data_IF_611507351240
#
_entry.id   IF_611507351240
#
_cell.length_a   1.000
_cell.length_b   1.000
_cell.length_c   1.000
_cell.angle_alpha   90.00
_cell.angle_beta   90.00
_cell.angle_gamma   90.00
#
_symmetry.space_group_name_H-M   'P 1'
#
loop_
_entity.id
_entity.type
_entity.pdbx_description
1 polymer ?
#
# COMPACT_ATOMS: atom_id res chain seq x y z
N UNK A 1 -47.27 13.50 15.22
CA UNK A 1 -45.29 13.86 14.95
C UNK A 1 -45.36 12.85 13.68
N UNK A 2 -44.43 13.63 12.70
CA UNK A 2 -43.61 13.20 11.13
C UNK A 2 -42.76 12.11 11.96
N UNK A 3 -42.80 10.95 10.77
CA UNK A 3 -41.51 10.28 11.06
C UNK A 3 -39.91 11.16 11.08
N UNK A 4 -39.20 10.62 11.94
CA UNK A 4 -37.92 10.99 11.33
C UNK A 4 -37.64 11.12 9.98
N UNK A 5 -36.69 11.78 9.64
CA UNK A 5 -36.30 11.82 8.19
C UNK A 5 -34.53 11.26 8.76
N UNK A 6 -34.50 9.87 7.65
CA UNK A 6 -33.24 9.57 7.60
C UNK A 6 -32.15 10.13 6.42
N UNK A 7 -30.76 10.01 6.83
CA UNK A 7 -29.74 10.42 6.47
C UNK A 7 -28.53 9.46 6.71
N UNK A 8 -28.02 9.38 5.50
CA UNK A 8 -26.20 8.79 5.57
C UNK A 8 -25.43 10.09 5.54
N UNK A 9 -24.49 10.14 6.30
CA UNK A 9 -22.84 10.86 6.25
C UNK A 9 -22.15 9.67 5.84
N UNK A 10 -21.64 9.88 4.86
CA UNK A 10 -20.11 9.45 4.47
C UNK A 10 -19.33 10.29 4.49
N UNK A 11 -17.92 10.00 5.57
CA UNK A 11 -16.81 10.94 5.93
C UNK A 11 -15.23 10.91 5.38
N UNK A 12 -14.36 10.87 4.82
CA UNK A 12 -13.26 10.16 5.00
C UNK A 12 -12.10 11.83 5.66
N UNK A 13 -10.81 11.49 5.63
CA UNK A 13 -10.02 12.28 5.69
C UNK A 13 -8.42 11.92 5.90
N UNK A 14 -7.74 12.35 5.11
CA UNK A 14 -6.47 12.00 4.51
C UNK A 14 -5.17 13.05 4.72
N UNK A 15 -4.23 12.94 5.29
CA UNK A 15 -3.15 13.24 5.34
C UNK A 15 -1.93 12.62 4.20
N UNK A 16 -0.80 13.43 3.82
CA UNK A 16 0.20 13.11 2.79
C UNK A 16 1.36 12.87 3.72
N UNK A 17 1.24 12.20 3.81
CA UNK A 17 2.22 12.14 5.43
C UNK A 17 1.82 12.34 7.00
N UNK A 18 2.28 11.76 8.00
CA UNK A 18 1.48 11.95 8.99
C UNK A 18 2.13 12.04 10.39
N UNK A 19 2.49 13.52 10.32
CA UNK A 19 1.43 14.61 10.24
C UNK A 19 1.95 15.30 9.00
N UNK A 20 1.15 15.83 7.66
CA UNK A 20 1.01 16.40 6.26
C UNK A 20 0.11 17.13 6.17
N UNK A 21 0.35 17.14 4.63
CA UNK A 21 -0.09 18.11 4.44
C UNK A 21 -2.11 17.14 4.19
N UNK A 22 -3.07 17.74 5.01
CA UNK A 22 -4.04 17.05 5.33
C UNK A 22 -5.62 17.95 4.73
N UNK A 23 -6.54 16.71 4.08
CA UNK A 23 -7.65 17.47 3.43
C UNK A 23 -8.81 16.54 4.24
N UNK A 24 -10.16 17.16 4.00
CA UNK A 24 -11.28 15.80 4.58
C UNK A 24 -12.07 15.80 3.47
N UNK A 25 -13.21 15.45 3.39
CA UNK A 25 -14.00 14.94 2.69
C UNK A 25 -15.43 14.63 3.31
N UNK A 26 -16.69 15.23 2.84
CA UNK A 26 -18.20 14.43 3.55
C UNK A 26 -19.45 14.92 2.60
N UNK A 27 -20.24 13.60 2.66
CA UNK A 27 -21.04 13.97 1.79
C UNK A 27 -21.97 13.57 2.58
N UNK A 28 -23.72 13.89 2.48
CA UNK A 28 -24.78 13.83 3.16
C UNK A 28 -25.87 13.46 2.23
N UNK A 29 -26.29 11.53 2.06
CA UNK A 29 -26.84 10.78 0.82
C UNK A 29 -28.26 10.90 1.89
N UNK A 30 -29.00 10.93 0.85
CA UNK A 30 -30.58 10.51 0.95
C UNK A 30 -30.61 9.09 0.94
N UNK A 31 -30.90 8.39 1.97
CA UNK A 31 -31.10 6.54 2.13
C UNK A 31 -31.92 6.38 1.27
N UNK A 32 -33.22 6.57 0.64
CA UNK A 32 -34.19 6.31 -0.50
C UNK A 32 -33.78 6.29 -1.36
N UNK A 33 -32.75 7.35 -2.48
CA UNK A 33 -32.55 6.83 -3.80
C UNK A 33 -30.63 7.07 -4.11
N UNK A 34 -29.94 7.37 -2.75
CA UNK A 34 -28.73 7.65 -2.50
C UNK A 34 -28.40 8.83 -3.24
N UNK A 35 -28.89 10.11 -3.27
CA UNK A 35 -28.87 11.15 -3.98
C UNK A 35 -28.05 11.83 -3.30
N UNK A 36 -27.04 12.90 -3.40
CA UNK A 36 -26.18 13.06 -3.13
C UNK A 36 -27.04 14.48 -2.69
N UNK A 37 -27.14 15.28 -1.32
CA UNK A 37 -27.59 16.58 -0.53
C UNK A 37 -26.78 17.80 -0.82
N UNK A 38 -25.74 17.39 0.11
CA UNK A 38 -24.82 18.05 0.06
C UNK A 38 -23.68 17.58 0.26
N UNK A 39 -22.12 18.14 -0.05
CA UNK A 39 -20.79 17.77 0.15
C UNK A 39 -20.23 19.00 0.74
N UNK A 40 -19.07 18.46 1.16
CA UNK A 40 -18.38 19.14 1.80
C UNK A 40 -16.77 19.22 2.10
N UNK A 41 -15.89 19.72 1.59
CA UNK A 41 -14.50 19.42 1.65
C UNK A 41 -13.57 20.32 2.09
N UNK A 42 -12.39 20.57 2.46
CA UNK A 42 -11.74 21.47 2.83
C UNK A 42 -9.91 20.38 3.47
N UNK A 43 -9.21 21.57 2.66
CA UNK A 43 -7.85 21.31 2.77
C UNK A 43 -7.29 22.41 4.17
N UNK A 44 -7.04 21.46 5.42
CA UNK A 44 -6.70 21.98 6.38
C UNK A 44 -5.16 22.27 7.10
N UNK A 45 -3.98 22.25 6.10
CA UNK A 45 -3.03 22.44 6.29
C UNK A 45 -2.41 21.23 6.70
N UNK A 46 -1.58 21.39 7.67
CA UNK A 46 -0.26 20.51 8.01
C UNK A 46 -0.99 19.52 9.39
N UNK A 47 -1.65 18.60 9.25
CA UNK A 47 -2.09 17.41 10.47
C UNK A 47 -2.02 16.00 10.46
N UNK A 48 -2.35 15.73 11.01
CA UNK A 48 -2.54 14.08 11.41
C UNK A 48 -3.63 13.06 10.47
N UNK A 49 -3.63 12.03 9.89
CA UNK A 49 -4.72 11.41 9.43
C UNK A 49 -5.94 11.36 10.40
N UNK A 50 -5.89 11.12 11.35
CA UNK A 50 -6.97 10.95 12.76
C UNK A 50 -7.61 12.42 12.91
N UNK A 51 -6.87 13.68 12.84
CA UNK A 51 -7.27 15.10 12.86
C UNK A 51 -8.32 15.02 11.68
N UNK A 52 -8.05 14.82 10.22
CA UNK A 52 -8.42 14.88 9.02
C UNK A 52 -10.21 13.87 8.97
N UNK A 53 -9.83 12.92 9.50
CA UNK A 53 -11.08 12.15 9.72
C UNK A 53 -11.78 12.53 10.79
N UNK A 54 -11.53 13.47 11.89
CA UNK A 54 -12.72 14.38 12.71
C UNK A 54 -12.77 15.26 12.00
N UNK A 55 -12.24 15.57 11.14
CA UNK A 55 -13.40 17.04 10.42
C UNK A 55 -13.85 16.58 9.63
N UNK A 56 -13.84 15.64 8.81
CA UNK A 56 -14.36 15.45 7.98
C UNK A 56 -16.25 14.60 8.55
N UNK A 57 -15.76 14.17 9.49
CA UNK A 57 -16.90 13.35 10.54
C UNK A 57 -17.58 14.60 10.68
N UNK A 58 -17.03 15.49 11.41
CA UNK A 58 -17.65 16.81 11.74
C UNK A 58 -18.19 18.12 10.92
N UNK A 59 -17.70 17.76 9.37
CA UNK A 59 -18.07 19.12 8.45
C UNK A 59 -19.83 18.06 7.96
N UNK A 60 -19.42 16.74 8.00
CA UNK A 60 -20.48 15.89 7.47
C UNK A 60 -22.02 16.27 8.76
N UNK A 61 -21.50 16.11 9.73
CA UNK A 61 -22.89 16.61 11.05
C UNK A 61 -23.45 17.91 10.84
N UNK A 62 -22.19 18.88 10.30
CA UNK A 62 -22.59 20.05 10.21
C UNK A 62 -23.13 20.77 9.43
N UNK A 63 -23.06 20.29 8.19
CA UNK A 63 -23.78 20.06 6.71
C UNK A 63 -25.57 19.35 7.07
N UNK A 64 -25.17 18.27 7.57
CA UNK A 64 -26.65 17.57 7.75
C UNK A 64 -27.72 18.94 8.75
N UNK A 65 -26.69 19.43 9.75
CA UNK A 65 -27.68 20.69 10.60
C UNK A 65 -28.46 21.92 10.17
N UNK A 66 -27.43 22.49 8.84
CA UNK A 66 -27.26 23.14 8.28
C UNK A 66 -28.84 23.15 7.33
N UNK A 67 -28.99 21.64 6.73
CA UNK A 67 -29.98 21.24 5.61
C UNK A 67 -31.47 21.03 6.35
N UNK A 68 -31.48 20.79 7.25
CA UNK A 68 -32.44 20.47 8.00
C UNK A 68 -32.95 20.82 9.31
N UNK A 69 -32.26 22.29 9.78
CA UNK A 69 -32.07 22.54 11.09
C UNK A 69 -33.33 22.73 12.36
N UNK A 70 -34.29 22.53 11.97
CA UNK A 70 -35.91 22.15 12.36
C UNK A 70 -36.74 21.08 12.42
N UNK A 71 -35.83 19.89 11.79
CA UNK A 71 -36.04 18.84 11.37
C UNK A 71 -36.18 17.64 11.92
N UNK A 72 -36.58 16.78 12.89
CA UNK A 72 -35.95 15.65 13.62
C UNK A 72 -35.26 14.20 12.38
N UNK A 73 -34.21 14.28 12.94
CA UNK A 73 -33.25 13.64 12.01
C UNK A 73 -32.64 12.55 12.63
N UNK A 74 -32.73 11.33 11.80
CA UNK A 74 -31.69 10.13 12.17
C UNK A 74 -30.92 10.07 11.13
N UNK A 75 -29.64 10.01 12.00
CA UNK A 75 -28.23 9.85 11.26
C UNK A 75 -27.54 8.66 10.96
N UNK A 76 -27.02 7.86 10.44
CA UNK A 76 -26.19 6.68 10.02
C UNK A 76 -24.95 7.58 9.40
N UNK A 77 -24.00 7.57 10.54
CA UNK A 77 -22.68 7.93 10.03
C UNK A 77 -21.84 6.12 9.78
N UNK A 78 -21.35 6.81 8.04
CA UNK A 78 -20.39 5.87 7.54
C UNK A 78 -18.95 5.73 7.26
N UNK A 79 -18.19 5.35 7.89
CA UNK A 79 -16.27 5.64 7.56
C UNK A 79 -15.95 4.75 7.27
N UNK A 80 -14.45 4.68 6.98
CA UNK A 80 -13.87 3.11 6.96
C UNK A 80 -12.54 3.41 7.90
N UNK A 81 -13.24 4.90 8.66
CA UNK A 81 -11.99 4.89 9.69
C UNK A 81 -12.78 4.14 10.73
N UNK A 82 -11.77 3.10 11.51
CA UNK A 82 -12.22 1.94 12.32
C UNK A 82 -12.03 2.94 13.79
N UNK A 83 -10.79 3.65 14.09
CA UNK A 83 -10.60 4.31 15.25
C UNK A 83 -11.52 5.09 15.51
N UNK A 84 -12.10 6.29 14.25
CA UNK A 84 -13.50 7.56 14.94
C UNK A 84 -14.51 6.45 15.00
N UNK A 85 -15.15 5.63 14.33
CA UNK A 85 -16.22 4.70 14.43
C UNK A 85 -16.12 4.34 15.91
N UNK A 86 -15.14 3.56 16.55
CA UNK A 86 -15.26 3.02 17.61
C UNK A 86 -15.48 3.85 18.71
N UNK A 87 -14.66 4.90 18.97
CA UNK A 87 -14.30 6.50 19.54
C UNK A 87 -15.49 6.70 19.67
N UNK A 88 -16.36 6.81 18.72
CA UNK A 88 -17.94 7.92 18.74
C UNK A 88 -19.23 7.17 19.17
N UNK A 89 -18.77 5.73 18.75
CA UNK A 89 -19.97 4.15 19.44
C UNK A 89 -19.28 4.63 20.90
N UNK A 90 -18.40 5.14 21.64
CA UNK A 90 -18.42 4.91 22.92
C UNK A 90 -17.57 3.60 23.71
N UNK A 91 -17.51 2.64 22.46
CA UNK A 91 -16.81 1.01 22.53
C UNK A 91 -15.25 1.71 22.92
N UNK A 92 -14.60 2.36 22.03
CA UNK A 92 -13.37 3.26 22.79
C UNK A 92 -12.93 4.44 23.09
N UNK A 93 -12.00 4.29 24.18
CA UNK A 93 -11.64 5.74 24.77
C UNK A 93 -10.39 6.14 23.81
N UNK A 94 -10.96 7.62 24.04
CA UNK A 94 -9.93 8.65 23.70
C UNK A 94 -9.30 8.89 24.50
N UNK A 95 -7.91 8.29 23.94
CA UNK A 95 -6.67 8.40 24.64
C UNK A 95 -5.75 9.96 24.68
N UNK A 96 -5.48 10.46 23.36
CA UNK A 96 -5.31 11.54 22.72
C UNK A 96 -5.80 12.63 22.73
N UNK A 97 -4.73 13.67 23.62
CA UNK A 97 -5.38 14.81 23.99
C UNK A 97 -5.97 15.68 22.70
N UNK A 98 -5.82 15.65 21.16
CA UNK A 98 -5.80 16.40 20.65
C UNK A 98 -7.10 15.76 19.83
N UNK A 99 -7.38 14.54 19.88
CA UNK A 99 -8.87 13.76 19.56
C UNK A 99 -10.10 14.34 20.21
N UNK A 100 -9.97 14.35 21.82
CA UNK A 100 -11.04 14.80 22.77
C UNK A 100 -11.65 16.00 22.18
N UNK A 101 -11.22 17.12 22.01
CA UNK A 101 -12.17 18.42 21.71
C UNK A 101 -12.86 18.49 20.19
N UNK A 102 -12.01 17.48 19.14
CA UNK A 102 -12.66 16.94 18.13
C UNK A 102 -14.43 16.09 18.82
N UNK A 103 -14.21 15.08 18.87
CA UNK A 103 -14.76 14.44 19.41
C UNK A 103 -15.86 14.63 20.22
N UNK A 104 -15.61 15.60 21.03
CA UNK A 104 -16.74 16.44 21.79
C UNK A 104 -17.42 17.76 21.19
N UNK A 105 -16.77 18.48 20.11
CA UNK A 105 -17.40 18.46 19.37
C UNK A 105 -18.70 18.79 18.39
N UNK A 106 -17.86 16.73 17.30
CA UNK A 106 -18.95 16.35 17.27
C UNK A 106 -20.29 15.48 17.67
N UNK A 107 -19.84 15.70 18.50
CA UNK A 107 -21.08 14.69 19.69
C UNK A 107 -22.09 15.86 20.36
N UNK A 108 -21.59 17.21 19.77
CA UNK A 108 -22.48 18.69 19.86
C UNK A 108 -23.23 19.07 19.15
N UNK A 109 -23.07 18.69 17.59
CA UNK A 109 -23.84 19.07 16.14
C UNK A 109 -24.79 18.35 16.80
N UNK A 110 -25.15 17.39 16.66
CA UNK A 110 -26.56 16.65 16.86
C UNK A 110 -27.11 15.90 18.08
N UNK A 111 -28.28 15.46 18.31
CA UNK A 111 -28.36 14.68 19.79
C UNK A 111 -27.81 13.23 19.64
N UNK A 112 -27.09 12.95 20.53
CA UNK A 112 -26.66 11.28 20.43
C UNK A 112 -27.66 9.87 20.32
N UNK A 113 -29.00 10.44 20.44
CA UNK A 113 -29.96 9.46 20.41
C UNK A 113 -30.28 9.50 18.40
N UNK A 114 -29.87 10.24 17.76
CA UNK A 114 -30.31 10.21 16.51
C UNK A 114 -29.37 10.19 15.63
N UNK A 115 -27.87 9.84 16.41
CA UNK A 115 -26.85 9.54 15.54
C UNK A 115 -26.24 7.91 15.51
N UNK A 116 -26.39 7.29 14.99
CA UNK A 116 -25.55 5.83 14.92
C UNK A 116 -23.96 6.00 13.75
N UNK A 117 -23.22 5.05 14.09
CA UNK A 117 -22.43 4.94 13.51
C UNK A 117 -21.77 3.82 13.14
N UNK A 118 -21.49 3.77 12.06
CA UNK A 118 -21.17 2.90 11.30
C UNK A 118 -19.95 2.26 10.67
N UNK A 119 -19.05 1.08 10.54
CA UNK A 119 -17.91 1.05 9.71
C UNK A 119 -17.79 0.25 8.57
N UNK A 120 -17.37 0.87 7.39
CA UNK A 120 -17.55 0.32 6.22
C UNK A 120 -15.82 0.27 5.46
N UNK A 121 -15.94 -0.65 4.83
CA UNK A 121 -14.65 -1.22 3.97
C UNK A 121 -14.48 0.53 3.06
N UNK A 122 -13.40 0.83 2.65
CA UNK A 122 -12.63 1.90 2.20
C UNK A 122 -13.34 1.66 0.81
N UNK A 123 -13.46 0.81 0.08
CA UNK A 123 -14.09 0.30 -1.14
C UNK A 123 -15.49 0.95 -1.27
N UNK A 124 -16.26 0.97 -0.20
CA UNK A 124 -17.39 1.76 -0.01
C UNK A 124 -17.36 2.87 0.35
N UNK A 125 -16.72 3.88 0.78
CA UNK A 125 -16.12 5.15 1.17
C UNK A 125 -15.41 5.97 -0.50
N UNK A 126 -16.10 5.36 -1.31
CA UNK A 126 -15.23 6.01 -2.50
C UNK A 126 -15.55 7.78 -2.47
N UNK A 127 -16.48 7.64 -2.27
CA UNK A 127 -17.02 9.70 -2.84
C UNK A 127 -16.61 10.79 -1.50
N UNK A 128 -16.19 10.06 -0.12
CA UNK A 128 -15.90 11.44 0.64
C UNK A 128 -14.22 10.94 0.71
N UNK A 129 -13.42 9.91 0.13
CA UNK A 129 -12.21 9.68 -0.12
C UNK A 129 -11.64 10.78 -1.46
N UNK A 130 -12.51 10.55 -2.41
CA UNK A 130 -12.16 11.39 -3.51
C UNK A 130 -12.25 12.70 -3.15
N UNK A 131 -13.47 13.32 -2.06
CA UNK A 131 -13.60 15.04 -1.80
C UNK A 131 -12.12 15.34 -1.32
N UNK A 132 -12.06 14.43 -0.20
CA UNK A 132 -10.59 14.53 0.43
C UNK A 132 -9.33 14.61 -0.15
N UNK A 133 -9.52 13.91 -1.17
CA UNK A 133 -8.46 13.95 -2.40
C UNK A 133 -8.43 15.62 -2.89
N UNK A 134 -9.35 15.62 -3.73
CA UNK A 134 -9.59 17.11 -4.21
C UNK A 134 -9.75 18.20 -3.02
N UNK A 135 -9.95 18.55 -2.16
CA UNK A 135 -9.25 19.10 -1.34
C UNK A 135 -7.70 19.61 -0.92
N UNK A 136 -7.28 17.90 -0.43
CA UNK A 136 -5.47 18.27 -0.31
C UNK A 136 -4.68 18.52 -2.02
N UNK A 137 -5.71 18.33 -2.97
CA UNK A 137 -4.69 18.77 -4.39
C UNK A 137 -5.54 20.42 -4.64
N UNK A 138 -6.44 20.76 -4.21
CA UNK A 138 -6.60 21.74 -4.40
C UNK A 138 -5.85 22.54 -3.38
N UNK A 139 -5.89 22.38 -1.82
CA UNK A 139 -4.39 22.74 -1.27
C UNK A 139 -3.24 23.35 -1.56
N UNK A 140 -2.80 21.94 -1.68
CA UNK A 140 -1.06 22.33 -2.97
C UNK A 140 -1.15 23.30 -3.97
N UNK A 141 -2.31 23.22 -4.46
CA UNK A 141 -2.11 24.76 -5.45
C UNK A 141 -2.45 25.88 -4.78
N UNK A 142 -2.25 26.28 -3.64
CA UNK A 142 -3.07 27.28 -3.06
C UNK A 142 -4.69 27.74 -2.71
N UNK A 143 -4.84 26.97 -3.19
CA UNK A 143 -6.48 26.75 -3.59
C UNK A 143 -7.24 26.63 -2.35
N UNK A 144 -8.52 27.03 -2.49
CA UNK A 144 -9.48 25.86 -1.47
C UNK A 144 -10.33 25.27 -2.26
N UNK A 145 -10.77 24.17 -2.13
CA UNK A 145 -11.91 23.32 -2.55
C UNK A 145 -13.42 23.82 -2.77
N UNK A 146 -13.69 24.04 -4.11
CA UNK A 146 -15.22 24.43 -4.53
C UNK A 146 -15.71 23.01 -5.81
N UNK A 147 -17.04 23.10 -4.63
CA UNK A 147 -17.79 22.08 -5.25
C UNK A 147 -18.45 22.15 -6.50
N UNK A 148 -18.43 23.49 -7.10
CA UNK A 148 -18.60 23.55 -8.23
C UNK A 148 -17.99 23.02 -9.48
N UNK A 149 -16.65 22.72 -8.93
CA UNK A 149 -15.66 22.59 -9.70
C UNK A 149 -15.03 21.00 -9.39
N UNK A 150 -16.01 19.87 -8.43
CA UNK A 150 -15.88 19.08 -7.76
C UNK A 150 -16.72 17.83 -8.95
N UNK A 151 -15.37 16.66 -9.20
CA UNK A 151 -16.07 15.73 -10.15
C UNK A 151 -16.04 14.30 -9.12
N UNK A 152 -16.15 14.49 -8.03
CA UNK A 152 -16.63 13.49 -6.95
C UNK A 152 -17.51 12.39 -6.90
N UNK A 153 -18.51 13.09 -7.44
CA UNK A 153 -19.91 12.07 -7.57
C UNK A 153 -19.67 11.74 -9.05
N UNK A 154 -19.93 12.36 -10.15
CA UNK A 154 -19.57 12.22 -11.48
C UNK A 154 -19.14 10.80 -11.81
N UNK A 155 -17.34 10.69 -10.80
CA UNK A 155 -16.84 9.11 -10.99
C UNK A 155 -17.35 8.12 -10.34
N UNK A 156 -17.66 8.77 -9.24
CA UNK A 156 -18.63 7.36 -8.17
C UNK A 156 -20.09 6.85 -9.41
N UNK A 157 -21.04 7.55 -10.13
CA UNK A 157 -21.87 7.44 -10.68
C UNK A 157 -21.49 6.65 -11.60
N UNK A 158 -20.04 6.83 -12.49
CA UNK A 158 -19.44 5.89 -13.28
C UNK A 158 -19.22 4.67 -12.94
N UNK A 159 -18.23 4.60 -11.78
CA UNK A 159 -18.27 3.09 -10.96
C UNK A 159 -19.52 2.73 -10.81
N UNK A 160 -20.64 3.09 -10.83
CA UNK A 160 -21.83 2.49 -10.17
C UNK A 160 -22.50 1.70 -11.53
N UNK A 161 -22.24 2.18 -12.73
CA UNK A 161 -22.69 2.14 -14.06
C UNK A 161 -21.99 1.08 -14.85
N UNK A 162 -21.06 0.50 -14.28
CA UNK A 162 -20.48 -0.82 -14.78
C UNK A 162 -21.10 -1.99 -14.93
N UNK A 163 -21.90 -2.30 -15.90
CA UNK A 163 -22.69 -3.72 -15.61
C UNK A 163 -21.39 -5.09 -15.24
N UNK A 164 -22.20 -5.93 -13.89
CA UNK A 164 -21.46 -6.80 -13.88
C UNK A 164 -21.13 -7.66 -14.77
N UNK A 165 -19.85 -8.03 -14.84
CA UNK A 165 -19.28 -9.40 -16.21
C UNK A 165 -20.86 -10.18 -16.27
N UNK A 166 -21.36 -10.66 -17.13
CA UNK A 166 -22.39 -11.09 -17.32
C UNK A 166 -21.57 -12.52 -17.52
N UNK A 167 -21.43 -13.76 -17.71
CA UNK A 167 -21.07 -15.03 -18.21
C UNK A 167 -21.63 -15.47 -19.17
N UNK A 168 -20.95 -15.55 -20.37
CA UNK A 168 -21.59 -15.36 -21.87
C UNK A 168 -22.16 -17.34 -21.24
N UNK A 169 -23.37 -17.37 -22.48
CA UNK A 169 -23.86 -18.27 -21.76
C UNK A 169 -23.60 -19.66 -23.01
N UNK A 170 -23.26 -20.75 -22.17
CA UNK A 170 -22.76 -21.93 -22.66
C UNK A 170 -23.55 -22.12 -24.03
N UNK A 171 -22.66 -21.85 -25.13
CA UNK A 171 -23.06 -22.52 -26.64
C UNK A 171 -22.09 -23.05 -27.14
N UNK A 172 -22.25 -24.00 -28.29
CA UNK A 172 -21.64 -25.13 -28.60
C UNK A 172 -20.60 -24.44 -29.35
N UNK A 173 -19.22 -24.52 -29.61
CA UNK A 173 -17.90 -24.14 -30.09
C UNK A 173 -17.83 -23.68 -31.25
N UNK A 174 -18.12 -22.56 -31.90
CA UNK A 174 -17.79 -22.08 -32.99
C UNK A 174 -16.07 -21.75 -33.34
N UNK A 175 -16.30 -22.16 -34.56
CA UNK A 175 -14.76 -22.24 -35.67
C UNK A 175 -13.78 -20.65 -34.78
N UNK A 176 -12.75 -21.22 -34.23
CA UNK A 176 -11.73 -20.07 -33.52
C UNK A 176 -10.82 -19.77 -34.93
N UNK A 177 -10.98 -20.13 -35.59
CA UNK A 177 -9.89 -19.92 -37.25
C UNK A 177 -10.62 -18.91 -37.57
N UNK A 178 -11.96 -18.74 -37.79
CA UNK A 178 -12.64 -17.79 -38.42
C UNK A 178 -12.30 -16.06 -37.99
N UNK A 179 -12.62 -16.29 -36.39
CA UNK A 179 -12.00 -15.43 -35.76
C UNK A 179 -10.41 -14.78 -36.02
N UNK A 180 -9.79 -15.49 -35.95
CA UNK A 180 -8.37 -15.07 -36.11
C UNK A 180 -8.10 -14.36 -37.47
N UNK A 181 -8.85 -14.85 -38.58
CA UNK A 181 -8.50 -14.08 -39.63
C UNK A 181 -9.35 -13.20 -39.84
N UNK A 182 -10.11 -12.53 -39.31
CA UNK A 182 -10.75 -11.01 -39.22
C UNK A 182 -9.90 -10.40 -38.25
N UNK A 183 -8.94 -10.67 -37.32
CA UNK A 183 -8.15 -9.80 -36.65
C UNK A 183 -6.82 -9.74 -37.26
N UNK A 184 -6.55 -10.86 -38.36
CA UNK A 184 -5.14 -10.09 -38.80
C UNK A 184 -5.47 -9.50 -39.98
N UNK A 185 -7.11 -9.45 -40.62
CA UNK A 185 -7.55 -8.37 -41.60
C UNK A 185 -7.55 -6.81 -41.29
N UNK A 186 -7.76 -6.46 -40.22
CA UNK A 186 -7.55 -5.39 -39.68
C UNK A 186 -6.69 -4.58 -39.02
N UNK A 187 -5.68 -5.44 -38.78
CA UNK A 187 -4.12 -5.00 -38.54
C UNK A 187 -3.27 -4.69 -40.11
N UNK A 188 -3.95 -5.74 -40.89
CA UNK A 188 -3.15 -4.89 -42.13
C UNK A 188 -3.21 -3.53 -42.55
N UNK A 189 -4.81 -3.09 -42.63
CA UNK A 189 -4.73 -2.24 -43.09
C UNK A 189 -4.34 -0.53 -42.29
N UNK A 190 -4.40 -0.48 -41.30
CA UNK A 190 -3.45 -0.02 -40.91
C UNK A 190 -2.04 0.71 -41.31
N UNK A 191 -1.83 1.76 -42.30
CA UNK A 191 -0.49 2.60 -42.59
C UNK A 191 -0.08 2.99 -41.31
N UNK A 192 1.17 3.49 -40.92
CA UNK A 192 1.61 4.29 -40.69
C UNK A 192 1.76 5.97 -40.90
N UNK A 193 1.70 6.88 -40.01
CA UNK A 193 2.09 8.13 -40.13
C UNK A 193 2.55 8.60 -39.44
N UNK A 194 4.11 8.65 -39.93
CA UNK A 194 4.78 9.38 -38.51
C UNK A 194 4.35 11.11 -38.21
N UNK A 195 4.68 11.00 -36.89
CA UNK A 195 4.84 12.33 -36.42
C UNK A 195 4.97 12.40 -35.37
N UNK A 196 6.72 13.12 -35.30
CA UNK A 196 7.45 13.10 -33.78
C UNK A 196 6.39 14.33 -33.11
N UNK A 197 6.23 14.18 -31.68
CA UNK A 197 6.28 14.94 -30.69
C UNK A 197 6.49 14.41 -29.49
N UNK A 198 7.19 15.46 -28.88
CA UNK A 198 8.40 14.87 -27.68
C UNK A 198 6.72 14.95 -26.56
N UNK A 199 6.53 14.03 -26.29
CA UNK A 199 5.50 13.55 -25.05
C UNK A 199 6.27 13.73 -23.96
N UNK A 200 5.96 14.64 -22.87
CA UNK A 200 6.31 14.41 -21.39
C UNK A 200 5.50 13.51 -21.09
N UNK A 201 5.84 12.74 -20.00
CA UNK A 201 5.36 10.83 -19.38
C UNK A 201 4.42 11.75 -18.25
N UNK A 202 3.41 11.77 -19.13
CA UNK A 202 1.99 11.50 -18.29
C UNK A 202 2.16 10.47 -17.06
N UNK A 203 2.15 10.61 -16.22
CA UNK A 203 1.81 10.00 -14.86
C UNK A 203 0.17 9.80 -14.41
N UNK A 204 -0.21 8.98 -14.66
CA UNK A 204 -1.19 8.30 -14.40
C UNK A 204 -2.35 7.32 -14.77
N UNK A 205 -3.36 7.21 -14.26
CA UNK A 205 -3.85 5.59 -15.15
C UNK A 205 -4.51 5.68 -16.40
N UNK A 206 -4.55 6.91 -17.11
CA UNK A 206 -5.01 7.06 -18.87
C UNK A 206 -4.58 5.80 -19.61
N UNK A 207 -5.39 5.32 -20.24
CA UNK A 207 -4.96 3.88 -21.00
C UNK A 207 -3.74 3.84 -21.34
N UNK A 208 -3.26 2.80 -20.59
CA UNK A 208 -1.93 2.33 -20.85
C UNK A 208 -0.82 1.96 -22.41
N UNK A 209 -0.12 2.52 -22.59
CA UNK A 209 0.91 2.37 -23.68
C UNK A 209 1.15 0.55 -23.37
N UNK A 210 1.45 0.07 -24.38
CA UNK A 210 1.91 -1.35 -24.61
C UNK A 210 3.33 -1.09 -23.94
N UNK A 211 3.18 -0.92 -22.97
CA UNK A 211 4.76 -1.36 -22.09
C UNK A 211 5.58 -2.40 -22.05
N UNK A 212 5.19 -3.41 -22.85
CA UNK A 212 5.29 -4.76 -22.89
C UNK A 212 5.44 -5.44 -21.07
N UNK A 213 6.07 -6.77 -21.28
CA UNK A 213 6.29 -7.09 -20.66
C UNK A 213 7.41 -6.85 -19.34
N UNK A 214 6.60 -6.75 -18.09
CA UNK A 214 7.70 -5.88 -17.29
C UNK A 214 8.90 -6.76 -16.44
N UNK A 215 9.89 -6.25 -16.62
CA UNK A 215 10.94 -6.86 -15.13
C UNK A 215 9.95 -6.73 -14.17
N UNK A 216 9.77 -8.48 -13.39
CA UNK A 216 8.74 -9.00 -12.07
C UNK A 216 9.67 -9.46 -11.30
N UNK A 217 9.96 -9.08 -9.95
CA UNK A 217 10.73 -9.47 -8.88
C UNK A 217 9.47 -10.06 -7.89
N UNK A 218 10.28 -10.92 -7.48
CA UNK A 218 9.16 -11.98 -7.20
C UNK A 218 10.21 -11.65 -5.34
N UNK A 219 9.85 -11.07 -4.31
CA UNK A 219 10.97 -11.05 -3.44
C UNK A 219 11.09 -11.78 -2.30
N UNK A 220 11.77 -13.06 -1.78
CA UNK A 220 11.68 -13.72 -1.05
C UNK A 220 12.55 -13.82 0.33
N UNK A 221 11.41 -12.96 1.29
CA UNK A 221 12.49 -13.46 2.53
C UNK A 221 13.66 -14.86 2.86
N UNK A 222 14.01 -15.06 3.66
CA UNK A 222 14.89 -16.27 3.87
C UNK A 222 13.81 -16.53 5.03
N UNK A 223 14.21 -18.20 4.87
CA UNK A 223 13.33 -19.05 5.91
C UNK A 223 13.79 -18.54 7.12
N UNK A 224 13.27 -19.22 8.68
CA UNK A 224 13.74 -18.96 10.05
C UNK A 224 15.06 -19.44 10.27
N UNK A 225 15.51 -18.65 10.99
CA UNK A 225 17.22 -19.33 11.25
C UNK A 225 16.83 -19.37 12.75
N UNK A 226 18.01 -19.82 13.60
CA UNK A 226 17.89 -19.70 15.05
C UNK A 226 17.93 -18.49 15.33
N UNK A 227 17.89 -17.33 15.52
CA UNK A 227 18.05 -15.97 15.80
C UNK A 227 16.79 -15.33 15.71
N UNK A 228 16.27 -15.85 14.63
CA UNK A 228 14.65 -15.59 14.29
C UNK A 228 13.56 -15.36 15.52
N UNK A 229 13.39 -16.69 16.20
CA UNK A 229 12.42 -16.82 17.28
C UNK A 229 12.70 -15.92 18.54
N UNK A 230 14.17 -15.52 18.43
CA UNK A 230 14.20 -14.38 19.28
C UNK A 230 14.66 -12.88 19.03
N UNK A 231 14.12 -13.00 17.88
CA UNK A 231 14.35 -11.77 17.32
C UNK A 231 15.31 -10.55 17.48
N UNK A 232 16.48 -11.18 17.66
CA UNK A 232 17.88 -10.93 17.04
C UNK A 232 18.50 -10.26 16.23
N UNK A 233 19.04 -9.01 16.36
CA UNK A 233 20.10 -8.71 15.03
C UNK A 233 20.74 -9.39 14.07
N UNK A 234 20.44 -9.90 12.91
CA UNK A 234 21.11 -10.63 12.45
C UNK A 234 21.24 -10.14 10.65
N UNK A 235 22.51 -9.07 10.72
CA UNK A 235 22.74 -8.26 9.67
C UNK A 235 23.83 -9.02 8.45
N UNK A 236 24.52 -8.45 8.18
CA UNK A 236 25.49 -8.87 7.41
C UNK A 236 27.25 -8.81 7.97
N UNK A 237 27.26 -8.05 8.99
CA UNK A 237 28.41 -7.68 9.72
C UNK A 237 28.71 -8.80 11.09
N UNK A 238 27.68 -9.53 11.48
CA UNK A 238 28.25 -10.75 12.39
C UNK A 238 27.73 -12.20 12.03
N UNK A 239 27.59 -12.71 13.22
CA UNK A 239 27.24 -14.54 12.93
C UNK A 239 26.65 -14.42 11.36
N UNK A 240 26.96 -15.63 10.44
CA UNK A 240 26.06 -16.36 9.12
C UNK A 240 25.19 -17.31 9.50
N UNK A 241 24.29 -17.29 10.27
CA UNK A 241 23.65 -18.32 10.47
C UNK A 241 22.75 -19.41 9.38
N UNK A 242 22.71 -20.70 9.75
CA UNK A 242 21.99 -21.56 8.94
C UNK A 242 20.73 -21.09 9.19
N UNK A 243 19.98 -22.06 8.18
CA UNK A 243 18.22 -22.27 8.29
C UNK A 243 18.00 -23.43 9.48
N UNK A 244 17.07 -22.86 10.31
CA UNK A 244 16.37 -24.10 11.26
C UNK A 244 15.94 -24.61 10.70
N UNK A 245 15.48 -25.90 11.30
CA UNK A 245 14.56 -26.97 10.61
C UNK A 245 13.30 -26.19 10.16
N UNK A 246 13.00 -25.68 11.18
CA UNK A 246 11.46 -25.16 10.76
C UNK A 246 11.74 -24.04 9.35
N UNK A 247 12.91 -23.08 9.05
CA UNK A 247 13.42 -22.27 8.20
C UNK A 247 13.60 -23.29 6.70
N UNK A 248 14.27 -24.67 6.88
CA UNK A 248 14.10 -25.49 5.88
C UNK A 248 13.28 -26.11 5.43
N UNK A 249 12.06 -26.34 6.09
CA UNK A 249 10.93 -26.82 5.92
C UNK A 249 10.12 -25.74 5.47
N UNK A 250 10.07 -23.92 5.70
CA UNK A 250 9.40 -23.49 4.92
C UNK A 250 10.54 -22.82 3.42
N UNK A 251 11.53 -23.13 3.51
CA UNK A 251 12.09 -23.28 1.81
C UNK A 251 11.72 -24.22 1.21
N UNK A 252 11.64 -25.59 1.47
CA UNK A 252 11.00 -26.58 0.56
C UNK A 252 9.47 -26.30 0.38
N UNK A 253 8.13 -26.03 1.16
CA UNK A 253 7.09 -24.91 1.08
C UNK A 253 7.53 -23.61 -0.03
N UNK A 254 8.26 -23.04 0.34
CA UNK A 254 8.09 -22.29 -1.02
C UNK A 254 8.60 -22.65 -2.10
N UNK A 255 9.66 -23.29 -2.34
CA UNK A 255 10.14 -24.46 -3.58
C UNK A 255 9.06 -24.99 -4.49
N UNK A 256 8.12 -25.86 -3.50
CA UNK A 256 6.47 -26.63 -4.18
C UNK A 256 6.07 -25.30 -4.87
N UNK A 257 5.74 -24.44 -4.00
CA UNK A 257 4.65 -23.57 -4.24
C UNK A 257 5.12 -22.80 -5.69
N UNK A 258 6.38 -22.31 -6.01
CA UNK A 258 7.24 -21.51 -7.13
C UNK A 258 7.40 -22.56 -8.06
N UNK A 259 7.41 -24.06 -8.38
CA UNK A 259 7.37 -24.81 -9.30
C UNK A 259 5.91 -25.09 -9.69
N UNK A 260 4.59 -25.32 -8.65
CA UNK A 260 3.31 -25.60 -8.86
C UNK A 260 3.01 -24.07 -10.02
N UNK A 261 3.47 -22.80 -9.90
CA UNK A 261 3.02 -21.65 -9.99
C UNK A 261 3.89 -21.23 -11.58
N UNK A 262 5.13 -22.35 -12.13
CA UNK A 262 5.85 -22.15 -13.01
C UNK A 262 6.28 -20.64 -13.96
N UNK A 263 6.34 -19.74 -12.94
CA UNK A 263 6.89 -18.36 -13.29
C UNK A 263 7.91 -17.87 -13.09
N UNK A 264 8.97 -18.23 -12.31
CA UNK A 264 10.14 -17.87 -11.82
C UNK A 264 11.39 -18.65 -13.41
N UNK A 265 11.79 -17.61 -13.66
CA UNK A 265 12.94 -17.81 -14.51
C UNK A 265 14.07 -17.56 -14.78
N UNK A 266 14.49 -16.60 -13.60
CA UNK A 266 16.25 -16.60 -12.94
C UNK A 266 16.04 -16.52 -11.03
N UNK A 267 16.79 -17.01 -10.31
CA UNK A 267 17.15 -17.07 -9.00
C UNK A 267 18.67 -16.17 -8.60
N UNK A 268 18.09 -15.07 -8.33
CA UNK A 268 18.88 -13.77 -7.48
C UNK A 268 19.14 -14.18 -6.49
N UNK A 269 20.33 -14.35 -5.05
CA UNK A 269 20.65 -14.44 -3.89
C UNK A 269 20.95 -13.44 -3.20
N UNK A 270 20.99 -13.19 -1.97
CA UNK A 270 21.99 -12.65 -1.68
C UNK A 270 23.19 -13.27 -0.40
N UNK A 271 24.22 -13.24 -0.45
CA UNK A 271 25.40 -13.63 -0.37
C UNK A 271 25.45 -14.54 0.91
N UNK A 272 24.36 -14.35 1.70
CA UNK A 272 24.32 -14.74 3.20
C UNK A 272 23.65 -16.23 2.97
N UNK A 273 24.48 -17.06 4.08
CA UNK A 273 24.02 -18.37 3.65
C UNK A 273 22.79 -18.88 3.93
N UNK A 274 21.61 -18.28 4.84
CA UNK A 274 20.53 -18.42 4.97
C UNK A 274 19.88 -17.95 3.66
N UNK A 275 20.11 -17.39 3.26
CA UNK A 275 19.42 -16.55 1.49
C UNK A 275 19.65 -17.75 0.85
N UNK A 276 21.34 -17.73 0.53
CA UNK A 276 21.66 -19.42 -0.17
C UNK A 276 20.61 -20.58 0.00
N UNK A 277 20.94 -20.98 1.22
CA UNK A 277 20.16 -22.44 1.59
C UNK A 277 18.94 -22.35 1.20
N UNK A 278 18.11 -21.07 1.72
CA UNK A 278 16.78 -21.11 0.71
C UNK A 278 16.86 -20.78 -0.96
N UNK A 279 17.63 -20.27 -1.02
CA UNK A 279 17.30 -19.83 -2.98
C UNK A 279 17.83 -21.21 -3.74
N UNK A 280 18.65 -22.04 -2.61
CA UNK A 280 18.77 -23.46 -3.27
C UNK A 280 18.33 -24.74 -3.27
N UNK A 281 17.12 -24.51 -2.07
CA UNK A 281 15.95 -25.19 -2.21
C UNK A 281 15.46 -24.85 -3.43
N UNK A 282 14.85 -23.86 -3.29
CA UNK A 282 14.29 -23.58 -4.86
C UNK A 282 14.61 -23.65 -6.06
N UNK A 283 15.77 -23.31 -6.36
CA UNK A 283 17.11 -23.95 -7.64
C UNK A 283 17.03 -25.73 -7.37
N UNK A 284 17.10 -26.14 -7.04
CA UNK A 284 16.80 -27.31 -6.64
C UNK A 284 15.76 -28.41 -7.20
N UNK A 285 14.49 -27.41 -6.99
CA UNK A 285 13.21 -27.88 -7.29
C UNK A 285 12.76 -27.30 -8.65
N UNK A 286 13.46 -26.00 -9.20
CA UNK A 286 13.14 -25.70 -10.48
C UNK A 286 14.12 -25.73 -11.46
N UNK A 287 14.87 -26.64 -11.54
CA UNK A 287 16.12 -26.86 -12.67
C UNK A 287 17.05 -25.60 -12.75
N UNK A 288 16.92 -24.61 -11.63
CA UNK A 288 17.38 -23.44 -12.30
C UNK A 288 18.71 -23.08 -11.12
N UNK A 289 19.60 -22.30 -11.78
CA UNK A 289 20.95 -22.12 -11.24
C UNK A 289 20.76 -20.65 -10.23
N UNK A 290 21.38 -20.73 -8.90
CA UNK A 290 21.69 -19.49 -7.93
C UNK A 290 22.65 -18.13 -8.43
N UNK A 291 21.87 -17.31 -8.89
CA UNK A 291 22.96 -16.20 -8.90
C UNK A 291 23.50 -14.95 -8.01
N UNK A 292 24.44 -14.65 -7.27
CA UNK A 292 24.85 -14.14 -5.83
C UNK A 292 24.85 -12.67 -6.36
N UNK A 293 24.10 -12.23 -5.71
CA UNK A 293 24.67 -10.29 -5.32
C UNK A 293 24.58 -9.90 -4.29
N UNK A 294 25.41 -9.37 -4.21
CA UNK A 294 26.22 -8.66 -3.20
C UNK A 294 25.32 -7.43 -2.51
N UNK A 295 24.63 -6.85 -3.54
CA UNK A 295 23.73 -5.66 -2.93
C UNK A 295 22.60 -6.26 -2.36
N UNK A 296 22.07 -7.46 -2.50
CA UNK A 296 21.13 -7.87 -1.85
C UNK A 296 21.02 -8.50 -0.14
N UNK A 297 22.40 -8.44 0.38
CA UNK A 297 22.77 -8.48 2.02
C UNK A 297 21.87 -7.95 2.93
N UNK A 298 21.99 -8.74 4.26
CA UNK A 298 21.37 -7.93 5.01
C UNK A 298 21.67 -6.64 5.34
N UNK A 299 21.44 -5.39 6.21
CA UNK A 299 21.94 -4.40 7.22
C UNK A 299 23.31 -4.79 7.79
N UNK A 300 23.85 -3.97 7.88
CA UNK A 300 25.30 -4.67 8.69
C UNK A 300 24.82 -3.54 10.14
N UNK A 301 24.69 -4.24 11.06
CA UNK A 301 23.90 -3.88 12.87
C UNK A 301 24.92 -3.03 13.48
N UNK A 302 26.29 -3.29 12.91
CA UNK A 302 27.58 -3.50 13.94
C UNK A 302 27.40 -3.93 15.32
N UNK A 303 27.76 -2.91 15.89
CA UNK A 303 27.53 -3.93 17.69
C UNK A 303 26.35 -4.29 18.29
N UNK A 304 25.36 -4.03 17.19
CA UNK A 304 24.22 -4.97 17.55
C UNK A 304 23.85 -6.01 17.58
N UNK A 305 24.65 -6.50 16.12
CA UNK A 305 24.55 -7.84 15.83
C UNK A 305 24.78 -8.97 17.04
N UNK A 306 23.60 -9.77 16.98
CA UNK A 306 22.99 -10.78 17.82
C UNK A 306 22.46 -10.41 19.12
N UNK A 307 21.81 -8.75 18.96
CA UNK A 307 21.28 -8.48 20.41
C UNK A 307 20.19 -8.15 19.75
N UNK A 308 18.98 -8.46 20.87
CA UNK A 308 17.98 -8.11 20.77
C UNK A 308 17.41 -6.68 20.80
N UNK A 309 16.25 -6.40 20.24
CA UNK A 309 15.67 -4.97 20.75
C UNK A 309 15.88 -4.44 21.98
N UNK A 310 15.23 -4.82 22.74
CA UNK A 310 15.56 -4.64 24.20
C UNK A 310 17.44 -4.31 24.82
N UNK A 311 17.68 -5.29 24.54
CA UNK A 311 19.23 -5.12 24.92
C UNK A 311 19.88 -4.06 24.47
N UNK A 312 19.75 -3.98 23.28
CA UNK A 312 20.12 -2.44 22.28
C UNK A 312 19.58 -1.30 22.98
N UNK A 313 18.31 -0.97 23.53
CA UNK A 313 18.01 0.17 24.19
C UNK A 313 18.79 -0.12 25.62
N UNK A 314 18.67 -0.87 25.95
CA UNK A 314 19.75 -0.54 27.35
C UNK A 314 20.99 -0.55 27.20
N UNK A 315 22.09 -1.20 26.19
CA UNK A 315 23.29 -0.82 25.88
C UNK A 315 23.79 0.57 25.34
N UNK A 316 22.36 0.93 24.02
CA UNK A 316 22.79 1.88 23.47
C UNK A 316 21.73 2.86 22.88
N UNK A 317 21.10 3.38 23.98
CA UNK A 317 20.14 3.98 24.03
C UNK A 317 20.23 5.16 22.87
N UNK A 318 21.08 5.71 23.40
CA UNK A 318 21.18 7.50 22.46
C UNK A 318 21.75 6.82 21.03
N UNK A 319 22.48 5.64 20.67
CA UNK A 319 22.50 4.78 19.38
C UNK A 319 21.32 4.98 18.75
N UNK A 320 20.16 3.88 19.33
CA UNK A 320 19.03 3.17 18.86
C UNK A 320 18.13 4.85 18.80
N UNK A 321 18.48 5.37 19.30
CA UNK A 321 16.88 6.96 19.22
C UNK A 321 17.76 7.55 17.92
N UNK A 322 18.95 7.80 18.14
CA UNK A 322 19.12 8.34 16.47
C UNK A 322 19.20 7.81 15.53
N UNK A 323 19.18 6.51 14.94
CA UNK A 323 18.56 5.25 13.81
C UNK A 323 17.08 5.60 13.98
N UNK A 324 16.13 5.66 15.03
CA UNK A 324 14.70 5.72 14.83
C UNK A 324 14.26 7.07 14.67
N UNK A 325 15.47 8.19 14.51
CA UNK A 325 15.22 9.12 14.20
C UNK A 325 15.54 9.42 12.82
N UNK A 326 16.67 9.34 12.39
CA UNK A 326 17.39 9.56 11.31
C UNK A 326 17.45 8.25 9.92
N UNK A 327 17.31 8.42 8.81
CA UNK A 327 17.75 7.39 7.82
C UNK A 327 19.42 7.47 7.58
N UNK A 328 20.01 8.48 8.00
CA UNK A 328 21.10 8.40 8.14
C UNK A 328 22.22 8.03 9.34
N UNK A 329 21.64 7.95 10.19
CA UNK A 329 21.80 7.47 11.19
C UNK A 329 22.38 5.80 10.91
N UNK A 330 23.69 5.87 11.45
CA UNK A 330 24.33 4.44 11.71
C UNK A 330 24.49 3.60 12.84
N UNK A 331 24.56 2.61 13.02
CA UNK A 331 24.55 1.64 14.38
C UNK A 331 26.13 1.83 14.66
N UNK A 332 26.89 2.12 16.02
CA UNK A 332 28.32 2.12 16.50
C UNK A 332 28.39 0.89 15.86
N UNK A 333 30.20 1.11 15.87
CA UNK A 333 31.22 0.03 15.20
C UNK A 333 31.20 -0.59 14.08
N UNK A 334 30.34 0.01 12.84
CA UNK A 334 30.80 0.32 11.44
C UNK A 334 29.89 -0.46 10.91
N UNK A 335 28.29 -0.31 11.23
CA UNK A 335 27.21 -0.26 10.75
C UNK A 335 26.53 0.21 9.91
N UNK A 336 25.59 -0.10 8.86
CA UNK A 336 25.08 0.63 7.79
C UNK A 336 23.94 1.43 8.41
N UNK A 337 23.83 2.65 7.74
CA UNK A 337 22.42 3.31 7.72
C UNK A 337 21.49 3.19 6.96
N UNK A 338 20.24 3.37 6.87
CA UNK A 338 18.83 3.14 5.93
C UNK A 338 19.52 3.50 4.53
N UNK A 339 19.62 4.79 4.56
CA UNK A 339 20.56 5.47 3.49
C UNK A 339 21.43 4.86 2.57
N UNK A 340 22.50 4.29 3.17
CA UNK A 340 23.33 3.64 2.57
C UNK A 340 22.59 2.14 2.11
N UNK A 341 22.20 1.52 3.01
CA UNK A 341 21.03 0.01 2.41
C UNK A 341 20.25 1.01 0.94
N UNK A 342 19.83 2.36 1.15
CA UNK A 342 18.61 2.51 0.06
C UNK A 342 19.41 2.67 -1.23
N UNK A 343 20.10 3.19 -0.60
CA UNK A 343 21.48 3.55 -2.25
C UNK A 343 21.87 2.54 -3.03
N UNK A 344 22.60 1.43 -1.99
CA UNK A 344 22.86 -0.21 -2.46
C UNK A 344 22.34 -0.85 -2.79
N UNK A 345 21.00 -1.01 -2.20
CA UNK A 345 19.48 -1.82 -2.86
C UNK A 345 19.21 -1.10 -4.23
N UNK A 346 19.10 0.38 -4.52
CA UNK A 346 18.55 0.73 -5.09
C UNK A 346 19.38 0.77 -6.56
N UNK A 347 21.23 0.68 -6.21
CA UNK A 347 21.87 0.56 -7.58
C UNK A 347 21.88 -0.91 -8.07
N UNK A 348 21.55 -1.95 -7.12
CA UNK A 348 21.15 -3.32 -7.13
C UNK A 348 19.55 -3.48 -7.93
N UNK A 349 18.83 -2.75 -7.80
CA UNK A 349 17.53 -3.13 -8.18
C UNK A 349 17.51 -2.29 -9.79
N UNK A 350 18.22 -1.51 -10.00
CA UNK A 350 18.71 -0.99 -11.54
C UNK A 350 19.51 -1.68 -12.17
N UNK A 351 20.73 -2.46 -11.62
CA UNK A 351 21.13 -3.32 -12.55
C UNK A 351 20.26 -4.67 -12.67
N UNK A 352 19.52 -4.98 -11.91
CA UNK A 352 18.89 -5.94 -11.83
C UNK A 352 17.54 -5.86 -13.15
N UNK A 353 17.23 -4.91 -13.02
CA UNK A 353 15.83 -4.57 -13.96
C UNK A 353 16.25 -4.72 -15.71
N UNK A 354 17.50 -3.87 -15.79
CA UNK A 354 18.48 -4.44 -16.86
C UNK A 354 18.51 -5.64 -17.25
N UNK A 355 19.24 -6.35 -16.65
CA UNK A 355 19.29 -7.70 -16.58
C UNK A 355 17.97 -8.60 -16.92
N UNK A 356 17.17 -8.53 -16.44
CA UNK A 356 15.46 -9.35 -16.33
C UNK A 356 14.51 -8.15 -17.06
N UNK A 357 14.97 -7.76 -17.81
CA UNK A 357 13.59 -6.48 -18.70
C UNK A 357 12.89 -7.76 -19.01
N UNK A 358 11.67 -7.40 -19.28
CA UNK A 358 10.77 -8.74 -19.23
C UNK A 358 10.43 -10.45 -18.86
N UNK A 359 11.50 -10.14 -17.72
CA UNK A 359 11.51 -11.80 -17.18
C UNK A 359 11.28 -11.84 -15.54
N UNK A 360 10.59 -12.59 -15.05
CA UNK A 360 10.35 -12.73 -13.62
C UNK A 360 11.33 -13.40 -12.69
N UNK A 361 12.40 -12.96 -11.82
CA UNK A 361 13.33 -13.16 -11.01
C UNK A 361 12.52 -13.22 -9.89
N UNK A 362 13.36 -14.75 -9.35
CA UNK A 362 13.20 -14.43 -7.65
C UNK A 362 14.35 -14.09 -7.28
N UNK A 363 14.24 -12.98 -6.20
CA UNK A 363 15.37 -12.56 -5.12
C UNK A 363 15.05 -12.65 -4.07
N UNK A 364 15.93 -14.07 -3.53
CA UNK A 364 16.11 -14.24 -2.19
C UNK A 364 16.67 -13.27 -1.68
N UNK A 365 16.39 -12.89 -0.08
CA UNK A 365 17.14 -11.71 0.48
C UNK A 365 16.41 -11.66 1.89
N UNK A 366 16.83 -10.00 2.42
CA UNK A 366 15.95 -10.00 3.74
C UNK A 366 15.17 -9.29 4.34
N UNK A 367 14.94 -8.83 5.45
CA UNK A 367 14.10 -7.54 5.70
C UNK A 367 14.01 -6.63 5.49
N UNK A 368 15.37 -5.96 5.77
CA UNK A 368 15.22 -4.76 5.03
C UNK A 368 15.84 -4.50 3.65
N UNK A 369 16.32 -5.05 2.94
CA UNK A 369 16.51 -5.14 1.29
C UNK A 369 14.65 -5.16 0.71
N UNK A 370 14.11 -6.13 1.12
CA UNK A 370 13.08 -6.15 0.74
C UNK A 370 12.18 -4.99 1.08
N UNK A 371 12.19 -4.42 2.47
CA UNK A 371 11.19 -3.32 2.54
C UNK A 371 11.61 -2.08 1.63
N UNK A 372 12.70 -2.06 1.76
CA UNK A 372 13.29 -1.01 1.17
C UNK A 372 13.12 -0.92 -0.87
N UNK A 373 12.92 -2.13 -1.76
CA UNK A 373 13.05 -1.83 -2.40
C UNK A 373 11.32 -2.17 -2.63
N UNK A 374 10.39 -2.50 -1.52
CA UNK A 374 8.98 -1.98 -1.32
C UNK A 374 9.03 -0.53 -1.49
N UNK A 375 9.45 -0.12 -0.25
CA UNK A 375 9.51 1.66 -0.44
C UNK A 375 9.54 2.22 -1.46
N UNK A 376 11.03 2.25 -2.15
CA UNK A 376 11.51 2.72 -3.19
C UNK A 376 10.21 2.63 -4.63
N UNK A 377 9.95 1.53 -4.47
CA UNK A 377 8.37 1.61 -6.04
C UNK A 377 7.34 2.09 -5.39
N UNK A 378 7.13 2.29 -4.29
CA UNK A 378 5.64 3.38 -3.55
C UNK A 378 6.46 4.80 -3.74
N UNK A 379 7.42 5.15 -3.88
CA UNK A 379 7.86 6.27 -3.90
C UNK A 379 7.95 6.70 -2.11
N UNK A 380 7.80 5.87 -1.39
CA UNK A 380 7.17 6.43 -0.07
C UNK A 380 8.49 6.78 1.14
N UNK A 381 8.58 7.27 2.13
CA UNK A 381 9.02 8.29 2.19
C UNK A 381 9.83 6.69 3.67
N UNK A 382 10.89 7.67 4.19
CA UNK A 382 12.03 6.24 5.38
C UNK A 382 11.48 5.93 6.29
N UNK A 383 10.46 6.06 6.74
CA UNK A 383 9.82 5.79 8.46
C UNK A 383 8.58 4.66 7.56
N UNK A 384 8.68 4.54 6.40
CA UNK A 384 7.90 3.75 5.81
C UNK A 384 8.64 2.13 6.66
N UNK A 385 9.45 1.79 6.28
CA UNK A 385 10.31 0.64 6.37
C UNK A 385 9.90 -0.03 8.23
N UNK A 386 9.80 0.77 9.15
CA UNK A 386 9.05 0.54 10.45
C UNK A 386 7.81 0.23 10.39
N UNK A 387 7.27 0.60 9.13
CA UNK A 387 5.48 0.15 8.89
C UNK A 387 4.90 -1.36 8.25
N UNK A 388 5.75 -1.86 7.57
CA UNK A 388 5.81 -3.36 6.88
C UNK A 388 6.37 -4.34 7.86
N UNK A 389 5.65 -5.16 7.80
CA UNK A 389 5.80 -6.58 8.60
C UNK A 389 6.78 -7.70 7.31
N UNK A 390 7.28 -8.50 7.32
CA UNK A 390 7.84 -9.22 6.72
C UNK A 390 7.76 -10.55 7.33
N UNK A 391 6.96 -11.70 7.45
CA UNK A 391 7.69 -12.83 7.92
C UNK A 391 8.85 -13.90 7.37
N UNK A 392 9.26 -14.76 8.18
CA UNK A 392 10.05 -15.42 7.41
C UNK A 392 9.82 -16.37 6.04
N UNK A 393 10.05 -16.64 5.33
CA UNK A 393 9.69 -16.97 3.90
C UNK A 393 9.21 -16.89 3.23
N UNK A 394 7.97 -15.17 3.64
CA UNK A 394 7.09 -14.20 3.05
C UNK A 394 7.48 -13.85 1.24
N UNK A 395 6.64 -14.02 0.68
CA UNK A 395 6.90 -13.30 -0.69
C UNK A 395 5.82 -12.09 -0.93
N UNK A 396 6.80 -11.30 -1.69
CA UNK A 396 6.39 -10.20 -1.80
C UNK A 396 6.81 -9.69 -3.29
N UNK A 397 5.53 -9.17 -4.26
CA UNK A 397 6.12 -9.12 -5.47
C UNK A 397 5.94 -7.51 -6.16
N UNK A 398 7.33 -6.91 -6.80
CA UNK A 398 6.96 -5.84 -7.42
C UNK A 398 7.48 -6.22 -8.84
N UNK A 399 6.56 -5.12 -9.82
CA UNK A 399 6.88 -5.77 -11.44
C UNK A 399 7.51 -3.59 -11.69
N UNK A 400 8.49 -3.69 -12.74
CA UNK A 400 9.11 -3.03 -13.18
C UNK A 400 8.78 -2.63 -14.78
N UNK A 401 7.95 -1.43 -15.18
CA UNK A 401 7.79 -1.68 -16.35
C UNK A 401 9.07 -0.30 -17.14
N UNK A 402 8.58 -0.83 -18.68
CA UNK A 402 9.81 -0.16 -19.83
C UNK A 402 9.99 1.42 -19.22
N UNK A 403 9.02 2.11 -19.34
CA UNK A 403 8.55 3.56 -18.39
C UNK A 403 9.26 4.12 -17.02
N UNK A 404 9.58 3.19 -16.71
CA UNK A 404 10.18 3.15 -15.48
C UNK A 404 9.11 2.84 -14.06
N UNK A 405 7.51 3.07 -14.31
CA UNK A 405 7.22 3.02 -13.19
C UNK A 405 6.84 1.28 -12.88
N UNK A 406 7.37 1.63 -11.40
CA UNK A 406 6.82 0.32 -10.14
C UNK A 406 5.41 -0.03 -10.21
N UNK A 407 5.06 -1.29 -9.75
CA UNK A 407 3.76 -1.72 -9.35
C UNK A 407 4.27 -2.78 -7.99
N UNK A 408 4.01 -2.58 -7.01
CA UNK A 408 3.86 -3.66 -5.83
C UNK A 408 2.26 -4.27 -6.00
N UNK A 409 2.66 -5.50 -5.93
CA UNK A 409 1.64 -6.17 -6.56
C UNK A 409 1.08 -7.21 -5.30
N UNK A 410 1.98 -7.42 -4.01
CA UNK A 410 1.92 -8.54 -3.27
C UNK A 410 2.88 -8.45 -2.11
N UNK A 411 2.29 -7.88 -0.80
CA UNK A 411 3.54 -7.91 0.18
C UNK A 411 2.89 -8.88 1.24
N UNK A 412 4.10 -9.70 1.91
CA UNK A 412 3.92 -10.58 2.97
C UNK A 412 3.40 -11.82 3.04
N UNK A 413 3.08 -12.01 1.47
CA UNK A 413 2.52 -13.56 1.68
C UNK A 413 3.08 -14.93 2.06
N UNK A 414 2.24 -15.29 3.12
CA UNK A 414 3.08 -16.65 3.60
C UNK A 414 1.70 -18.30 3.31
N UNK A 415 0.75 -17.88 2.05
CA UNK A 415 -0.17 -18.63 1.96
C UNK A 415 0.28 -20.30 1.62
N UNK A 416 1.57 -19.97 0.98
CA UNK A 416 2.47 -21.41 0.80
C UNK A 416 2.77 -22.01 1.96
N UNK A 417 2.82 -21.13 3.07
CA UNK A 417 3.60 -22.06 4.28
C UNK A 417 1.80 -22.80 4.72
N UNK A 418 0.37 -22.51 4.97
CA UNK A 418 -0.05 -23.22 5.51
C UNK A 418 -0.46 -24.67 4.59
#
# INVERSE_FOLDING_TARGET
MSAPRRLVVEADGGSRGNPGPAGYGAVVLDPADAATLAEAAEYIGVATNNVAEYKGLIAGLKAVRELFPDTDVQVRVRMDSKLVVEQMSGRWKIKHPDMKPLAAEAASILPASSVTYEWIPREQNKHADRLANEAMDAGRRGEQWDAASSTADMETMRTLVLPEPQLPPSGPPGDAAAGAAKVRAAMAAARPVAAAASATPQVGWGSAPDLGAPATFILLRHGETALTPEKRFSGSGGSDPVLSEAGRHQAARAAEAFAARGAVQEIVSSPLRRCRETAEAVAARLGLRVHIEEGLRETDFGVWEGLTFGEVRERYSSDLTAWLASPDAAPTGGGESFAEVAERVSQTRDRLIARHAGRTALLVTHVTPIKTLVRLALGAPPESLFRMELSPASVSTVAYYADGNPSLRLLNDTSHLR
#
